data_IF_430470272912
#
_entry.id   IF_430470272912
#
_cell.length_a   1.000
_cell.length_b   1.000
_cell.length_c   1.000
_cell.angle_alpha   90.00
_cell.angle_beta   90.00
_cell.angle_gamma   90.00
#
_symmetry.space_group_name_H-M   'P 1'
#
loop_
_entity.id
_entity.type
_entity.pdbx_description
1 polymer ?
#
# COMPACT_ATOMS: atom_id res chain seq x y z
N UNK A 1 -7.75 -1.00 -6.70
CA UNK A 1 -8.66 -1.43 -7.41
C UNK A 1 -9.58 -1.95 -6.72
N UNK A 2 -9.86 -2.08 -5.46
CA UNK A 2 -10.46 -2.56 -4.41
C UNK A 2 -11.41 -1.70 -3.52
N UNK A 3 -10.67 -0.17 -3.42
CA UNK A 3 -11.49 0.58 -2.57
C UNK A 3 -10.66 0.79 -1.19
N UNK A 4 -9.30 0.13 -1.15
CA UNK A 4 -8.69 -0.09 -0.58
C UNK A 4 -7.27 1.06 -0.24
N UNK A 5 -7.72 2.85 -0.18
CA UNK A 5 -7.03 3.35 -0.08
C UNK A 5 -6.81 3.84 1.48
N UNK A 6 -7.83 4.15 2.41
CA UNK A 6 -7.55 4.33 3.74
C UNK A 6 -6.67 3.44 4.13
N UNK A 7 -6.69 2.30 3.85
CA UNK A 7 -5.77 0.98 4.80
C UNK A 7 -4.12 1.48 4.35
N UNK A 8 -4.04 1.92 3.69
CA UNK A 8 -2.54 2.16 2.92
C UNK A 8 -1.76 3.29 4.08
N UNK A 9 -2.57 4.40 4.42
CA UNK A 9 -1.99 4.70 5.32
C UNK A 9 -0.77 4.07 6.48
N UNK A 10 -1.49 3.00 6.71
CA UNK A 10 -1.16 2.10 7.83
C UNK A 10 0.40 1.65 7.66
N UNK A 11 1.11 1.60 5.97
CA UNK A 11 2.27 1.13 5.51
C UNK A 11 3.14 2.54 5.65
N UNK A 12 2.41 3.83 5.90
CA UNK A 12 3.63 4.89 6.10
C UNK A 12 4.95 4.26 7.17
N UNK A 13 4.01 4.27 8.36
CA UNK A 13 5.49 4.04 8.99
C UNK A 13 6.53 3.13 8.93
N UNK A 14 5.84 1.87 8.25
CA UNK A 14 7.04 0.59 7.92
C UNK A 14 7.73 0.56 6.70
N UNK A 15 7.17 1.65 5.45
CA UNK A 15 8.35 2.02 3.88
C UNK A 15 8.48 2.90 4.36
N UNK A 16 8.16 4.17 4.73
CA UNK A 16 9.00 5.52 5.12
C UNK A 16 10.86 5.24 5.20
N UNK A 17 11.05 4.09 6.57
CA UNK A 17 12.42 4.13 7.27
C UNK A 17 13.14 3.40 5.89
N UNK A 18 12.31 2.43 5.09
CA UNK A 18 12.71 1.18 3.95
C UNK A 18 13.83 2.48 2.66
N UNK A 19 12.44 3.33 2.27
CA UNK A 19 12.58 3.83 1.29
C UNK A 19 13.72 5.01 1.50
N UNK A 20 13.99 5.65 2.55
CA UNK A 20 15.23 6.33 3.58
C UNK A 20 16.28 5.62 3.24
N UNK A 21 16.07 4.49 4.11
CA UNK A 21 17.56 3.68 4.02
C UNK A 21 18.22 3.17 2.06
N UNK A 22 17.76 3.37 1.54
CA UNK A 22 17.63 3.01 0.06
C UNK A 22 17.82 4.03 -0.38
N UNK A 23 18.51 5.49 0.21
CA UNK A 23 18.37 6.41 -0.19
C UNK A 23 17.37 7.68 -0.93
N UNK A 24 16.51 6.89 -0.91
CA UNK A 24 15.08 8.02 -1.50
C UNK A 24 14.94 9.04 -0.22
N UNK A 25 13.87 9.63 -0.91
CA UNK A 25 13.48 10.99 0.44
C UNK A 25 11.87 9.85 1.03
N UNK A 26 11.14 10.95 1.43
CA UNK A 26 9.86 10.07 2.22
C UNK A 26 8.32 10.76 0.76
N UNK A 27 9.05 11.93 0.34
CA UNK A 27 7.67 11.48 -0.53
C UNK A 27 7.93 10.89 -1.73
N UNK A 28 9.06 9.92 -2.25
CA UNK A 28 8.90 9.19 -2.57
C UNK A 28 8.12 8.14 -2.20
N UNK A 29 7.96 7.75 -1.26
CA UNK A 29 6.96 6.71 -0.34
C UNK A 29 6.03 7.25 -0.41
N UNK A 30 5.50 8.52 0.26
CA UNK A 30 4.18 9.01 -0.08
C UNK A 30 3.61 8.44 -1.56
N UNK A 31 4.45 9.13 -2.42
CA UNK A 31 4.15 8.99 -3.91
C UNK A 31 3.35 7.43 -4.34
N UNK A 32 4.60 6.95 -4.36
CA UNK A 32 4.37 5.33 -4.18
C UNK A 32 2.61 4.98 -3.98
N UNK A 33 2.71 5.22 -2.21
CA UNK A 33 1.13 4.57 -1.95
C UNK A 33 0.38 5.52 -2.30
N UNK A 34 0.04 6.80 -2.28
CA UNK A 34 -0.86 7.48 -2.48
C UNK A 34 -1.10 7.01 -4.17
N UNK A 35 0.01 7.56 -4.96
CA UNK A 35 -0.61 7.70 -6.12
C UNK A 35 -1.09 6.01 -7.02
N UNK A 36 -0.57 4.91 -6.02
CA UNK A 36 -1.27 4.16 -6.49
C UNK A 36 -2.40 3.71 -5.92
N UNK A 37 -2.98 4.07 -4.70
CA UNK A 37 -3.93 3.83 -3.86
C UNK A 37 -5.02 4.74 -5.41
N UNK A 38 -4.54 6.38 -5.47
CA UNK A 38 -5.77 7.28 -6.31
C UNK A 38 -6.11 6.81 -7.83
N UNK A 39 -4.85 6.22 -8.34
CA UNK A 39 -5.32 5.53 -9.73
C UNK A 39 -5.86 4.10 -9.50
N UNK A 40 -5.68 3.23 -8.35
CA UNK A 40 -6.14 2.05 -8.10
C UNK A 40 -7.55 2.50 -7.94
N UNK A 41 -8.24 3.43 -7.53
CA UNK A 41 -9.69 4.16 -7.31
C UNK A 41 -10.29 4.60 -8.69
N UNK A 42 -9.22 5.42 -8.97
CA UNK A 42 -9.97 6.58 -10.32
C UNK A 42 -9.88 5.17 -11.46
N UNK A 43 -9.28 4.21 -11.73
CA UNK A 43 -8.86 3.62 -13.13
C UNK A 43 -9.53 2.41 -12.21
N UNK A 44 -10.53 2.08 -11.90
CA UNK A 44 -11.00 0.60 -10.51
C UNK A 44 -11.75 -0.09 -12.33
N UNK A 45 -11.29 -1.59 -12.36
CA UNK A 45 -12.21 -2.23 -12.89
C UNK A 45 -13.06 -2.99 -11.91
N UNK A 46 -13.03 -3.39 -10.74
CA UNK A 46 -13.91 -4.03 -10.02
C UNK A 46 -14.86 -3.37 -8.49
N UNK A 47 -14.42 -2.14 -8.49
CA UNK A 47 -14.29 -1.60 -6.97
C UNK A 47 -15.83 -1.83 -6.99
N UNK A 48 -16.36 -2.40 -5.49
CA UNK A 48 -17.51 -2.04 -5.47
C UNK A 48 -17.96 -0.79 -4.63
N UNK A 49 -17.39 0.06 -4.33
CA UNK A 49 -17.98 1.51 -4.01
C UNK A 49 -18.35 2.59 -5.39
N UNK A 50 -16.82 2.64 -6.22
CA UNK A 50 -16.95 3.55 -7.38
C UNK A 50 -17.80 2.72 -8.53
N UNK A 51 -17.33 1.29 -8.57
CA UNK A 51 -17.96 0.64 -9.95
C UNK A 51 -19.62 0.28 -9.94
N UNK A 52 -19.13 -0.68 -9.01
CA UNK A 52 -20.87 -1.26 -8.61
C UNK A 52 -21.70 -0.08 -8.68
N UNK A 53 -21.42 0.79 -7.38
CA UNK A 53 -22.64 1.38 -6.80
C UNK A 53 -22.95 2.26 -8.06
N UNK A 54 -21.94 3.04 -9.19
CA UNK A 54 -22.58 3.62 -9.83
C UNK A 54 -22.93 2.95 -11.32
N UNK A 55 -22.57 2.04 -11.25
CA UNK A 55 -23.50 0.73 -12.52
C UNK A 55 -24.76 0.78 -11.95
N UNK A 56 -25.02 0.58 -10.65
CA UNK A 56 -26.15 0.21 -10.04
C UNK A 56 -27.00 1.61 -10.41
N UNK A 57 -26.41 2.88 -10.36
CA UNK A 57 -27.36 3.68 -9.60
C UNK A 57 -27.69 4.47 -12.28
N UNK A 58 -26.86 3.65 -12.63
CA UNK A 58 -26.62 4.21 -14.16
C UNK A 58 -28.03 2.72 -14.77
N UNK A 59 -28.36 2.24 -13.98
CA UNK A 59 -29.17 0.93 -14.39
C UNK A 59 -28.62 -0.04 -15.55
N UNK A 60 -27.25 -0.36 -15.52
CA UNK A 60 -26.35 -0.92 -16.33
C UNK A 60 -25.96 -1.95 -15.80
N UNK A 61 -25.31 -3.13 -16.18
CA UNK A 61 -24.49 -4.08 -15.59
C UNK A 61 -23.09 -3.70 -15.19
N UNK A 62 -22.41 -4.09 -14.11
CA UNK A 62 -20.67 -3.59 -13.82
C UNK A 62 -20.00 -3.94 -14.91
N UNK A 63 -20.22 -5.09 -15.50
CA UNK A 63 -19.23 -5.80 -16.30
C UNK A 63 -19.70 -4.99 -17.88
N UNK A 64 -20.38 -4.20 -18.30
CA UNK A 64 -20.32 -3.20 -19.57
C UNK A 64 -19.10 -2.32 -19.23
N UNK A 65 -18.31 -2.20 -20.08
CA UNK A 65 -17.26 -1.50 -20.38
C UNK A 65 -16.07 -1.72 -19.90
N UNK A 66 -16.10 -3.12 -19.03
CA UNK A 66 -14.87 -3.56 -17.97
C UNK A 66 -13.36 -3.32 -19.11
N UNK A 67 -13.66 -3.59 -20.46
CA UNK A 67 -12.33 -3.53 -21.11
C UNK A 67 -11.99 -1.61 -21.09
N UNK A 68 -12.49 -1.32 -21.19
CA UNK A 68 -11.96 0.08 -21.37
C UNK A 68 -11.37 0.89 -20.13
N UNK A 69 -12.25 0.36 -18.82
CA UNK A 69 -11.43 0.38 -17.52
C UNK A 69 -10.13 -0.41 -17.30
N UNK A 70 -10.27 -1.86 -17.86
CA UNK A 70 -8.85 -1.98 -17.90
C UNK A 70 -8.01 -1.39 -18.63
N UNK A 71 -8.01 -0.80 -19.98
CA UNK A 71 -7.02 -0.18 -20.52
C UNK A 71 -6.73 1.30 -19.79
N UNK A 72 -7.67 1.84 -19.23
CA UNK A 72 -7.62 3.30 -18.42
C UNK A 72 -6.74 3.18 -17.38
N UNK A 73 -6.85 1.94 -16.45
CA UNK A 73 -5.98 1.35 -15.60
C UNK A 73 -4.76 1.01 -15.99
N UNK A 74 -4.38 0.21 -17.40
CA UNK A 74 -2.98 -0.12 -17.35
C UNK A 74 -2.22 1.30 -17.87
N UNK A 75 -3.24 2.43 -18.64
CA UNK A 75 -2.72 3.33 -19.03
C UNK A 75 -2.16 4.41 -17.82
N UNK A 76 -3.43 4.49 -16.84
CA UNK A 76 -2.24 5.29 -15.73
C UNK A 76 -1.45 4.86 -15.09
N UNK A 77 -1.49 3.42 -14.78
CA UNK A 77 -0.32 2.82 -13.64
C UNK A 77 1.01 3.18 -15.18
N UNK A 78 0.86 3.22 -16.36
CA UNK A 78 2.19 3.49 -17.05
C UNK A 78 2.56 5.23 -16.92
N UNK A 79 1.41 5.66 -16.99
CA UNK A 79 1.65 6.92 -16.43
C UNK A 79 2.29 7.74 -15.06
N UNK A 80 1.62 6.85 -14.35
CA UNK A 80 2.29 7.15 -12.40
C UNK A 80 3.53 6.55 -12.42
N UNK A 81 3.69 5.02 -12.81
CA UNK A 81 4.99 4.45 -12.20
C UNK A 81 6.15 5.73 -13.48
N UNK A 82 5.96 5.58 -14.43
CA UNK A 82 6.97 6.32 -15.23
C UNK A 82 7.28 8.05 -15.08
N UNK A 83 6.23 8.12 -14.40
CA UNK A 83 6.41 9.65 -13.00
C UNK A 83 7.17 9.00 -12.33
N UNK A 84 6.92 8.80 -11.19
CA UNK A 84 7.69 7.93 -9.73
C UNK A 84 9.01 7.44 -10.14
N UNK A 85 9.09 6.59 -11.45
CA UNK A 85 10.58 6.27 -12.03
C UNK A 85 11.40 7.70 -12.10
N UNK A 86 11.05 8.24 -13.27
CA UNK A 86 11.68 9.61 -13.31
C UNK A 86 12.44 10.42 -12.40
N UNK A 87 11.31 10.68 -10.70
CA UNK A 87 11.31 11.36 -9.63
C UNK A 87 12.72 10.86 -9.06
N UNK A 88 12.49 9.15 -8.54
CA UNK A 88 13.00 8.97 -8.08
C UNK A 88 14.47 8.71 -8.30
N UNK A 89 14.92 8.83 -9.42
CA UNK A 89 16.27 8.92 -10.63
C UNK A 89 16.69 10.30 -10.61
N UNK A 90 15.87 11.14 -10.48
CA UNK A 90 16.54 12.70 -10.04
C UNK A 90 16.94 12.95 -8.72
N UNK A 91 16.27 12.27 -7.52
CA UNK A 91 16.52 12.46 -6.31
C UNK A 91 17.92 11.44 -6.02
N UNK A 92 17.70 10.28 -6.71
CA UNK A 92 18.91 9.29 -6.39
C UNK A 92 20.32 10.04 -7.43
N UNK A 93 20.24 10.78 -8.31
CA UNK A 93 21.07 11.28 -8.99
C UNK A 93 21.96 12.50 -7.97
N UNK A 94 20.83 13.65 -7.39
CA UNK A 94 20.56 14.61 -7.25
C UNK A 94 19.81 15.21 -5.84
N UNK A 95 20.33 14.41 -4.60
CA UNK A 95 19.53 14.78 -3.31
C UNK A 95 18.81 15.94 -3.08
N UNK A 96 19.85 17.19 -3.59
CA UNK A 96 18.87 18.20 -3.05
C UNK A 96 17.83 18.86 -3.96
N UNK A 97 17.42 18.05 -5.16
CA UNK A 97 16.05 17.95 -6.06
C UNK A 97 15.11 18.02 -5.11
N UNK A 98 15.08 17.21 -4.08
CA UNK A 98 14.16 16.32 -3.28
C UNK A 98 13.41 17.89 -2.34
N UNK A 99 12.12 17.47 -2.87
CA UNK A 99 11.61 18.84 -1.88
C UNK A 99 11.42 18.73 -0.51
N UNK A 100 11.81 17.21 -0.02
CA UNK A 100 11.90 17.29 1.76
C UNK A 100 13.54 17.19 1.85
N UNK A 101 14.05 18.03 1.24
CA UNK A 101 15.48 17.53 1.38
C UNK A 101 16.31 18.45 2.91
N UNK A 102 15.40 19.58 3.45
CA UNK A 102 15.82 20.27 4.19
C UNK A 102 15.75 19.70 5.88
N UNK A 103 14.16 18.94 5.06
CA UNK A 103 13.57 18.03 6.39
C UNK A 103 14.43 16.43 6.96
N UNK A 104 15.41 16.06 5.55
CA UNK A 104 15.89 14.77 5.51
C UNK A 104 16.03 14.22 6.69
N UNK A 105 16.97 14.88 7.61
CA UNK A 105 17.82 14.51 8.74
C UNK A 105 16.62 14.55 9.74
N UNK A 106 15.46 14.71 10.05
CA UNK A 106 14.78 15.17 11.22
C UNK A 106 13.98 14.12 10.49
N UNK A 107 13.31 13.44 9.51
CA UNK A 107 12.75 12.01 9.29
C UNK A 107 13.54 11.27 9.52
N UNK A 108 14.89 10.87 9.44
CA UNK A 108 15.76 10.04 9.89
C UNK A 108 15.81 10.05 10.89
N UNK A 109 15.94 10.73 11.85
CA UNK A 109 15.87 10.61 13.66
C UNK A 109 14.63 10.17 13.42
N UNK A 110 13.59 10.84 12.93
CA UNK A 110 12.31 10.33 13.80
C UNK A 110 11.49 9.25 12.81
N UNK A 111 12.23 8.56 11.99
CA UNK A 111 11.71 7.18 11.73
C UNK A 111 13.28 6.18 11.85
N UNK A 112 14.18 6.70 12.55
CA UNK A 112 15.04 5.59 12.99
C UNK A 112 15.06 4.55 13.80
N UNK A 113 13.79 3.35 13.20
CA UNK A 113 14.06 2.93 14.45
C UNK A 113 14.69 2.07 14.93
N UNK A 114 16.26 2.28 14.60
CA UNK A 114 17.57 1.58 14.84
C UNK A 114 18.68 2.62 14.25
N UNK A 115 19.64 3.26 15.79
CA UNK A 115 20.55 3.17 15.46
C UNK A 115 21.30 2.59 14.57
N UNK A 116 22.25 3.08 13.48
CA UNK A 116 23.03 2.47 11.96
C UNK A 116 23.94 1.78 13.04
N UNK A 117 24.71 2.19 14.33
CA UNK A 117 25.82 1.81 14.96
C UNK A 117 24.98 1.27 16.03
N UNK A 118 23.96 1.09 16.29
CA UNK A 118 23.79 0.41 17.41
C UNK A 118 23.80 -1.96 17.05
N UNK A 119 24.77 -2.51 17.37
CA UNK A 119 24.54 -3.95 17.09
C UNK A 119 23.88 -4.46 17.61
N UNK A 120 22.66 -4.17 18.00
CA UNK A 120 21.35 -4.52 18.47
C UNK A 120 20.33 -4.70 17.45
N UNK A 121 21.04 -5.13 16.18
CA UNK A 121 19.58 -5.78 15.27
C UNK A 121 19.26 -6.88 16.11
N UNK A 122 17.57 -6.39 16.16
CA UNK A 122 16.71 -7.60 17.20
C UNK A 122 16.72 -9.11 15.57
N UNK A 123 17.43 -10.03 16.77
CA UNK A 123 17.36 -11.31 15.74
C UNK A 123 15.79 -11.67 15.54
N UNK A 124 15.91 -12.25 14.12
CA UNK A 124 14.89 -12.66 13.27
C UNK A 124 14.29 -13.82 14.22
N UNK A 125 13.38 -13.88 15.31
CA UNK A 125 13.54 -14.73 16.44
C UNK A 125 12.11 -15.52 15.90
N UNK A 126 11.99 -16.51 16.52
CA UNK A 126 10.60 -17.27 16.08
C UNK A 126 9.24 -16.94 16.22
N UNK A 127 9.14 -16.00 17.42
CA UNK A 127 8.28 -15.33 17.68
C UNK A 127 7.66 -14.21 16.33
N UNK A 128 8.57 -13.58 15.46
CA UNK A 128 8.63 -12.32 14.58
C UNK A 128 8.08 -13.47 13.33
N UNK A 129 8.64 -14.73 13.12
CA UNK A 129 8.68 -15.51 11.98
C UNK A 129 6.88 -16.00 12.57
N UNK A 130 6.44 -16.49 13.35
CA UNK A 130 5.31 -16.77 13.84
C UNK A 130 3.88 -15.73 13.25
N UNK A 131 4.75 -14.28 13.48
CA UNK A 131 3.75 -12.77 13.79
C UNK A 131 3.90 -12.89 12.13
N UNK A 132 5.04 -13.39 11.35
CA UNK A 132 4.47 -12.82 9.56
C UNK A 132 3.98 -13.94 9.32
N UNK A 133 4.04 -15.51 9.55
CA UNK A 133 3.01 -16.37 8.92
C UNK A 133 1.58 -15.79 9.38
N UNK A 134 1.20 -15.39 10.26
CA UNK A 134 -0.40 -15.62 10.55
C UNK A 134 -0.65 -13.92 10.09
N UNK A 135 0.22 -13.05 9.85
CA UNK A 135 -0.20 -11.81 8.85
C UNK A 135 -0.40 -12.37 7.44
N UNK A 136 0.13 -12.92 6.68
CA UNK A 136 0.40 -13.45 5.84
C UNK A 136 -0.57 -14.60 5.36
N UNK A 137 -1.66 -15.36 6.45
CA UNK A 137 -2.32 -16.70 6.77
C UNK A 137 -3.47 -15.94 6.72
N UNK A 138 -3.89 -14.20 7.28
CA UNK A 138 -4.71 -13.42 7.33
C UNK A 138 -5.02 -13.39 5.98
N UNK A 139 -4.64 -12.83 4.80
CA UNK A 139 -4.54 -12.84 3.59
C UNK A 139 -5.21 -13.70 2.74
N UNK A 140 -4.76 -15.06 3.29
CA UNK A 140 -5.08 -16.30 2.25
C UNK A 140 -6.36 -16.41 2.81
N UNK A 141 -6.97 -16.33 4.34
CA UNK A 141 -8.11 -16.90 4.37
C UNK A 141 -9.01 -15.82 4.23
N UNK A 142 -9.01 -14.24 4.13
CA UNK A 142 -9.27 -13.32 3.97
C UNK A 142 -9.84 -13.58 2.25
N UNK A 143 -8.96 -13.77 1.48
CA UNK A 143 -9.13 -13.90 -0.16
C UNK A 143 -9.99 -15.41 -0.89
N UNK A 144 -9.98 -16.39 0.70
CA UNK A 144 -10.44 -17.20 0.50
C UNK A 144 -11.85 -17.53 0.86
N UNK A 145 -12.06 -16.98 1.69
CA UNK A 145 -13.56 -16.05 2.13
C UNK A 145 -14.58 -14.75 1.43
N UNK A 146 -13.32 -14.09 0.76
CA UNK A 146 -13.96 -13.94 -0.15
C UNK A 146 -14.64 -14.11 -1.55
N UNK A 147 -14.08 -15.21 -2.26
CA UNK A 147 -13.91 -16.19 -3.09
C UNK A 147 -14.98 -17.02 -2.95
N UNK A 148 -14.92 -17.63 -1.82
CA UNK A 148 -15.76 -19.34 -1.98
C UNK A 148 -17.10 -19.08 -0.82
N UNK A 149 -16.88 -17.90 -0.02
CA UNK A 149 -18.00 -17.52 0.85
C UNK A 149 -19.14 -16.44 0.93
N UNK A 150 -18.58 -15.40 -0.06
CA UNK A 150 -19.01 -14.12 -0.66
C UNK A 150 -18.79 -13.08 0.79
N UNK A 151 -17.70 -13.19 1.27
CA UNK A 151 -17.76 -12.50 2.26
C UNK A 151 -17.39 -10.84 2.10
N UNK A 152 -18.05 -9.87 2.73
CA UNK A 152 -18.08 -8.76 2.35
C UNK A 152 -17.31 -7.81 4.09
N UNK A 153 -17.44 -6.22 4.04
CA UNK A 153 -16.37 -5.49 4.57
C UNK A 153 -16.30 -5.99 6.71
N UNK A 154 -17.43 -6.51 6.83
CA UNK A 154 -17.21 -6.92 7.92
C UNK A 154 -16.54 -7.83 8.52
N UNK A 155 -16.94 -9.00 7.70
CA UNK A 155 -15.98 -10.23 7.74
C UNK A 155 -14.60 -10.42 7.59
N UNK A 156 -13.97 -9.05 6.62
CA UNK A 156 -12.92 -9.40 5.96
C UNK A 156 -11.98 -8.35 7.08
N UNK A 157 -12.89 -7.47 7.95
CA UNK A 157 -12.27 -6.94 9.21
C UNK A 157 -12.00 -7.78 10.16
N UNK A 158 -13.05 -8.75 10.49
CA UNK A 158 -13.03 -9.40 11.93
C UNK A 158 -11.91 -10.21 11.61
N UNK A 159 -11.57 -10.77 10.26
CA UNK A 159 -10.23 -11.39 9.74
C UNK A 159 -8.99 -10.75 10.56
N UNK A 160 -8.62 -9.57 9.97
CA UNK A 160 -7.92 -9.15 10.35
C UNK A 160 -7.66 -8.89 11.99
N UNK A 161 -8.85 -8.23 12.65
CA UNK A 161 -8.38 -7.89 13.93
C UNK A 161 -8.22 -9.05 15.10
N UNK A 162 -9.12 -10.40 14.10
CA UNK A 162 -8.55 -11.91 15.06
C UNK A 162 -7.30 -11.79 15.33
N UNK A 163 -6.58 -11.59 14.15
CA UNK A 163 -4.76 -11.85 14.10
C UNK A 163 -4.01 -10.67 14.35
N UNK A 164 -4.85 -9.53 14.49
CA UNK A 164 -4.10 -8.54 15.29
C UNK A 164 -4.07 -9.18 16.97
N UNK A 165 -5.27 -9.51 17.72
CA UNK A 165 -5.43 -9.70 18.48
C UNK A 165 -4.77 -10.83 19.36
N UNK A 166 -4.56 -12.18 18.32
CA UNK A 166 -3.70 -13.32 18.92
C UNK A 166 -1.74 -12.36 18.38
N UNK A 167 -1.76 -11.78 17.78
CA UNK A 167 -0.21 -11.20 17.69
C UNK A 167 -0.44 -10.73 18.94
N UNK A 168 -0.90 -9.51 19.81
CA UNK A 168 -0.67 -8.78 21.08
C UNK A 168 0.10 -9.82 21.82
N UNK A 169 -0.66 -11.09 22.08
CA UNK A 169 -0.19 -12.21 23.48
C UNK A 169 1.03 -12.86 22.93
#
# INVERSE_FOLDING_TARGET
>A
TCGLEEEAVAFYPILVPIFLALGYDSIVCVGAIFLAGSMGTTFSTINPFSVVIASNAAGVIWTEGIMWRVIGCVVGAIVVISYLYWYCKKVKANPEFSYTYEDREKFAKLYATHDPDSDNIPAFDWKRKVILVLFVMAFVIMVWGVVTQGWWFPQMAASFLTVAIICMF
#
